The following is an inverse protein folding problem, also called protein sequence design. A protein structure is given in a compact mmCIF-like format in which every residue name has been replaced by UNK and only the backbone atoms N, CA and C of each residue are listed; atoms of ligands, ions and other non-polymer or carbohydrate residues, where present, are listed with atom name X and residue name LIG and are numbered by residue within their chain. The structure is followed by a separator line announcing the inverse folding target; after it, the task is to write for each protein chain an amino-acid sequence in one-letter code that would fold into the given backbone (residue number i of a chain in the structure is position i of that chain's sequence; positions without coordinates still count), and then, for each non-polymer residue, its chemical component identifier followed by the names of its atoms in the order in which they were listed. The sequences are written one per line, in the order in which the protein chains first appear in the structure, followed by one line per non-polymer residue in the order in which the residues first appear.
data_IF_168977272794
#
_entry.id   IF_168977272794
#
_cell.length_a   1.000
_cell.length_b   1.000
_cell.length_c   1.000
_cell.angle_alpha   90.00
_cell.angle_beta   90.00
_cell.angle_gamma   90.00
#
_symmetry.space_group_name_H-M   'P 1'
#
loop_
_entity.id
_entity.type
_entity.pdbx_description
1 polymer ?
#
# COMPACT_ATOMS: atom_id res chain seq x y z
N UNK A 1 -20.58 16.48 -10.05
CA UNK A 1 -20.93 16.40 -8.69
C UNK A 1 -20.09 17.40 -8.43
N UNK A 2 -19.78 18.90 -8.06
CA UNK A 2 -18.35 19.70 -8.11
C UNK A 2 -18.22 19.39 -6.54
N UNK A 3 -17.20 18.68 -6.24
CA UNK A 3 -16.10 18.15 -4.73
C UNK A 3 -15.32 18.91 -4.75
N UNK A 4 -15.58 19.52 -3.10
CA UNK A 4 -14.29 20.48 -2.99
C UNK A 4 -13.81 20.07 -1.14
N UNK A 5 -12.08 19.95 -1.15
CA UNK A 5 -11.86 19.51 0.33
C UNK A 5 -11.56 20.78 1.29
N UNK A 6 -11.63 20.67 1.98
CA UNK A 6 -11.11 22.38 3.03
C UNK A 6 -10.59 21.34 4.02
N UNK A 7 -9.40 22.14 4.78
CA UNK A 7 -8.20 21.40 5.37
C UNK A 7 -7.99 23.09 6.16
N UNK A 8 -8.52 22.48 7.53
CA UNK A 8 -8.17 23.70 8.53
C UNK A 8 -7.24 23.43 9.20
N UNK A 9 -6.25 24.47 9.15
CA UNK A 9 -4.86 24.45 10.25
C UNK A 9 -4.38 25.68 11.21
N UNK A 10 -4.20 25.25 12.31
CA UNK A 10 -3.83 26.37 13.23
C UNK A 10 -2.81 27.05 13.47
N UNK A 11 -2.59 28.29 13.31
CA UNK A 11 -1.39 28.75 13.70
C UNK A 11 0.03 27.80 14.23
N UNK A 12 1.09 27.92 13.91
CA UNK A 12 2.25 26.70 14.17
C UNK A 12 2.78 27.19 15.33
N UNK A 13 2.91 28.22 16.04
CA UNK A 13 3.20 28.28 17.52
C UNK A 13 2.13 27.58 18.59
N UNK A 14 0.96 27.61 18.21
CA UNK A 14 -0.20 26.98 19.17
C UNK A 14 -0.57 25.69 18.85
N UNK A 15 0.43 25.24 17.31
CA UNK A 15 -0.23 23.93 16.79
C UNK A 15 0.24 22.76 17.72
N UNK A 16 -0.20 21.54 17.35
CA UNK A 16 0.19 20.28 18.18
C UNK A 16 1.15 20.64 19.78
N UNK A 17 0.37 21.32 20.63
CA UNK A 17 0.96 22.10 21.59
C UNK A 17 1.61 21.47 23.24
N UNK A 18 0.44 19.82 23.09
CA UNK A 18 0.55 18.76 23.69
C UNK A 18 1.70 17.94 23.44
N UNK A 19 2.45 18.10 22.05
CA UNK A 19 4.02 17.35 21.68
C UNK A 19 5.06 18.37 22.71
N UNK A 20 4.44 19.41 23.04
CA UNK A 20 5.83 19.73 23.38
C UNK A 20 6.86 19.34 24.35
N UNK A 21 6.65 17.96 25.33
CA UNK A 21 7.31 17.72 25.89
C UNK A 21 8.37 17.17 24.97
N UNK A 22 8.47 16.49 23.47
CA UNK A 22 9.09 15.60 22.81
C UNK A 22 9.63 16.67 21.58
N UNK A 23 8.97 17.35 21.11
CA UNK A 23 9.55 18.70 20.04
C UNK A 23 9.27 19.74 20.34
N UNK A 24 10.42 20.28 20.26
CA UNK A 24 10.64 21.83 19.69
C UNK A 24 9.63 22.88 19.24
N UNK A 25 9.98 23.62 19.22
CA UNK A 25 8.75 24.63 18.47
C UNK A 25 8.90 24.71 16.50
N UNK A 26 10.34 24.17 16.35
CA UNK A 26 10.56 23.98 15.21
C UNK A 26 9.95 22.58 14.84
N UNK A 27 10.24 21.54 15.45
CA UNK A 27 9.95 20.41 15.61
C UNK A 27 8.40 20.03 15.22
N UNK A 28 7.16 20.73 15.69
CA UNK A 28 5.99 20.71 15.65
C UNK A 28 5.76 21.80 14.55
N UNK A 29 6.15 22.67 14.35
CA UNK A 29 5.92 23.56 13.01
C UNK A 29 6.09 22.16 11.72
N UNK A 30 7.14 22.02 11.64
CA UNK A 30 7.64 20.79 10.89
C UNK A 30 6.95 19.58 10.49
N UNK A 31 6.54 19.07 11.95
CA UNK A 31 5.51 18.12 11.87
C UNK A 31 3.78 18.37 11.26
N UNK A 32 3.46 19.67 11.68
CA UNK A 32 1.69 20.22 11.26
C UNK A 32 1.74 20.04 9.68
N UNK A 33 3.23 21.31 9.29
CA UNK A 33 3.12 21.52 7.89
C UNK A 33 3.53 19.86 6.88
N UNK A 34 4.27 18.41 7.13
CA UNK A 34 4.48 17.42 6.81
C UNK A 34 3.05 16.82 6.48
N UNK A 35 2.50 16.72 7.88
CA UNK A 35 0.81 16.12 7.92
C UNK A 35 -0.05 16.77 6.85
N UNK A 36 -0.22 18.23 7.06
CA UNK A 36 -0.72 18.89 5.71
C UNK A 36 -0.24 18.30 4.68
N UNK A 37 1.05 18.96 4.26
CA UNK A 37 1.39 18.13 2.79
C UNK A 37 0.38 16.89 2.34
N UNK A 38 0.84 15.82 3.24
CA UNK A 38 0.21 14.57 3.60
C UNK A 38 -1.11 14.02 2.91
N UNK A 39 -1.76 15.40 3.91
CA UNK A 39 -3.22 15.07 3.41
C UNK A 39 -3.91 15.40 1.92
N UNK A 40 -3.11 16.50 1.86
CA UNK A 40 -3.23 17.51 0.24
C UNK A 40 -2.25 16.62 -0.53
N UNK A 41 -1.74 15.62 -0.57
CA UNK A 41 -1.44 14.63 -1.61
C UNK A 41 -2.03 13.42 -1.27
N UNK A 42 -3.02 13.44 -0.96
CA UNK A 42 -4.23 11.83 -0.42
C UNK A 42 -5.37 12.64 -1.36
N UNK A 43 -5.41 13.86 -0.98
CA UNK A 43 -6.55 14.13 -1.63
C UNK A 43 -6.42 14.56 -3.20
N UNK A 44 -5.37 14.48 -3.74
CA UNK A 44 -4.88 15.08 -4.91
C UNK A 44 -5.17 13.30 -6.01
N UNK A 45 -4.08 12.75 -5.39
CA UNK A 45 -4.45 11.47 -5.79
C UNK A 45 -5.64 10.64 -5.59
N UNK A 46 -6.29 11.03 -4.93
CA UNK A 46 -8.04 10.58 -5.08
C UNK A 46 -8.74 11.09 -5.69
N UNK A 47 -8.52 12.57 -6.58
CA UNK A 47 -8.70 12.88 -8.17
C UNK A 47 -9.22 14.28 -7.77
N UNK A 48 -9.54 14.60 -6.61
CA UNK A 48 -10.30 16.00 -5.94
C UNK A 48 -9.59 17.34 -6.64
N UNK A 49 -9.92 18.44 -7.19
CA UNK A 49 -9.61 19.04 -8.37
C UNK A 49 -9.04 20.62 -7.25
N UNK A 50 -9.47 20.66 -6.42
CA UNK A 50 -9.48 21.59 -5.76
C UNK A 50 -9.92 21.48 -3.88
N UNK A 51 -8.66 22.04 -3.32
CA UNK A 51 -8.77 22.09 -1.99
C UNK A 51 -8.11 23.36 -1.46
N UNK A 52 -8.93 23.67 -0.13
CA UNK A 52 -8.95 24.79 0.07
C UNK A 52 -7.59 24.69 1.56
N UNK A 53 -6.73 25.10 1.63
CA UNK A 53 -6.16 25.40 3.15
C UNK A 53 -6.48 26.63 4.16
N UNK A 54 -7.13 26.89 4.91
CA UNK A 54 -7.73 27.74 6.26
C UNK A 54 -6.79 27.91 7.22
N UNK A 55 -6.24 29.10 6.84
CA UNK A 55 -5.60 29.25 8.37
C UNK A 55 -5.37 31.04 8.69
N UNK A 56 -5.17 31.05 10.15
CA UNK A 56 -4.85 32.57 10.15
C UNK A 56 -3.31 32.64 10.31
N UNK A 57 -2.05 31.83 9.70
CA UNK A 57 -0.64 31.55 10.19
C UNK A 57 -0.14 31.84 8.42
N UNK A 58 0.85 32.69 7.53
CA UNK A 58 1.26 33.11 6.88
C UNK A 58 2.18 32.00 6.05
N UNK A 59 3.00 31.45 7.34
CA UNK A 59 3.85 30.45 6.68
C UNK A 59 2.80 29.30 6.05
N UNK A 60 2.15 28.82 6.82
CA UNK A 60 0.88 27.75 6.27
C UNK A 60 0.62 28.07 5.21
N UNK A 61 -0.14 29.35 4.82
CA UNK A 61 -1.15 29.64 3.73
C UNK A 61 0.51 29.22 2.52
N UNK A 62 1.70 29.79 2.58
CA UNK A 62 2.26 29.65 1.83
C UNK A 62 3.36 28.44 1.25
N UNK A 63 3.28 27.20 2.49
CA UNK A 63 2.89 26.26 2.23
C UNK A 63 2.18 24.97 1.14
N UNK A 64 0.93 25.67 1.52
CA UNK A 64 -0.61 25.52 0.63
C UNK A 64 -0.67 25.45 -0.39
N UNK A 65 0.24 27.28 -0.73
CA UNK A 65 0.16 27.34 -2.26
C UNK A 65 1.15 26.60 -3.10
N UNK A 66 2.28 26.42 -2.38
CA UNK A 66 3.49 25.55 -2.77
C UNK A 66 2.85 23.72 -3.05
N UNK A 67 2.22 23.44 -2.78
CA UNK A 67 1.37 21.99 -2.46
C UNK A 67 0.16 22.21 -3.60
N UNK A 68 0.17 23.31 -4.29
CA UNK A 68 -1.11 23.48 -5.22
C UNK A 68 -2.75 23.26 -4.51
N UNK A 69 -2.55 24.05 -3.18
CA UNK A 69 -3.76 24.18 -2.95
C UNK A 69 -4.09 25.52 -2.59
N UNK A 70 -5.94 25.74 -2.01
CA UNK A 70 -6.18 27.56 -2.22
C UNK A 70 -5.80 27.89 -1.11
N UNK A 71 -5.01 28.98 -0.93
CA UNK A 71 -4.74 29.65 0.60
C UNK A 71 -5.88 30.21 0.84
N UNK A 72 -6.42 30.16 2.06
CA UNK A 72 -7.55 31.11 2.56
C UNK A 72 -7.31 31.79 4.18
N UNK A 73 -7.28 32.91 3.79
CA UNK A 73 -6.77 33.64 5.44
C UNK A 73 -7.79 33.77 6.24
N UNK A 74 -7.41 33.19 7.96
CA UNK A 74 -8.71 33.07 8.29
C UNK A 74 -8.61 34.35 8.64
N UNK A 75 -10.19 34.73 9.19
CA UNK A 75 -10.48 35.86 9.77
C UNK A 75 -11.31 36.00 11.31
N UNK A 76 -11.89 34.87 11.49
CA UNK A 76 -12.75 34.96 12.99
C UNK A 76 -11.68 33.69 13.65
N UNK A 77 -11.96 33.34 14.64
CA UNK A 77 -11.06 32.79 15.70
C UNK A 77 -12.11 31.57 15.71
N UNK A 78 -11.30 30.38 16.06
CA UNK A 78 -11.49 28.89 15.89
C UNK A 78 -12.00 28.04 14.83
N UNK A 79 -12.30 27.06 14.93
CA UNK A 79 -12.18 26.00 13.34
C UNK A 79 -13.02 26.05 12.96
N UNK A 80 -14.40 25.58 13.60
CA UNK A 80 -15.89 26.10 13.32
C UNK A 80 -16.24 26.93 12.19
N UNK A 81 -16.03 28.48 12.71
CA UNK A 81 -15.67 29.70 11.96
C UNK A 81 -14.76 29.79 10.90
N UNK A 82 -13.63 28.83 10.77
CA UNK A 82 -12.58 28.77 9.77
C UNK A 82 -13.25 28.15 8.44
N UNK A 83 -13.77 27.08 8.98
CA UNK A 83 -14.48 25.84 8.25
C UNK A 83 -15.16 26.77 7.80
N UNK A 84 -16.27 27.89 8.17
CA UNK A 84 -17.53 28.28 7.48
C UNK A 84 -17.14 29.20 6.60
N UNK A 85 -16.06 29.99 7.19
CA UNK A 85 -14.80 31.09 6.10
C UNK A 85 -14.59 30.55 4.51
N UNK A 86 -14.41 29.09 4.61
CA UNK A 86 -13.40 28.34 3.53
C UNK A 86 -15.18 27.77 3.22
N UNK A 87 -16.18 27.07 3.72
CA UNK A 87 -17.23 26.96 2.65
C UNK A 87 -18.29 27.91 2.45
N UNK A 88 -18.05 29.35 3.02
CA UNK A 88 -18.37 30.19 1.84
C UNK A 88 -17.91 30.59 0.77
N UNK A 89 -16.34 30.01 0.73
CA UNK A 89 -15.26 30.62 -0.40
C UNK A 89 -16.09 29.20 -1.53
N UNK A 90 -15.82 28.02 -1.07
CA UNK A 90 -16.12 27.34 -1.81
C UNK A 90 -17.33 26.60 -2.66
N UNK A 91 -18.43 27.22 -1.85
CA UNK A 91 -19.67 27.37 -2.78
C UNK A 91 -19.48 28.17 -3.42
N UNK A 92 -18.81 29.70 -3.24
CA UNK A 92 -18.89 31.00 -4.44
C UNK A 92 -18.08 30.37 -5.55
N UNK A 93 -17.28 29.87 -5.46
CA UNK A 93 -16.64 28.99 -6.55
C UNK A 93 -16.98 27.21 -6.79
N UNK A 94 -18.53 27.49 -6.51
CA UNK A 94 -19.36 26.22 -7.42
C UNK A 94 -19.15 24.82 -6.69
N UNK A 95 -18.64 24.85 -5.80
CA UNK A 95 -18.85 23.27 -4.38
C UNK A 95 -20.51 22.82 -4.84
N UNK A 96 -20.73 21.91 -5.30
CA UNK A 96 -21.97 21.21 -4.61
C UNK A 96 -21.89 20.17 -3.48
N UNK A 97 -20.74 19.71 -3.48
CA UNK A 97 -20.62 18.96 -2.14
C UNK A 97 -19.13 19.42 -1.52
N UNK A 98 -18.78 19.40 -0.20
CA UNK A 98 -17.51 19.85 0.45
C UNK A 98 -17.22 18.46 1.64
N UNK A 99 -16.22 18.51 1.12
CA UNK A 99 -14.96 17.82 2.25
C UNK A 99 -14.37 18.38 3.29
N UNK A 100 -14.28 18.06 4.60
CA UNK A 100 -13.47 18.96 5.39
C UNK A 100 -12.78 17.32 5.93
N UNK A 101 -11.35 17.78 5.79
CA UNK A 101 -10.03 16.73 6.57
C UNK A 101 -9.01 17.88 7.32
N UNK A 102 -9.29 17.45 9.15
CA UNK A 102 -8.38 18.07 9.52
C UNK A 102 -6.90 17.51 8.79
N UNK A 103 -5.75 18.42 9.60
CA UNK A 103 -4.68 18.43 8.46
C UNK A 103 -3.63 17.21 9.43
N UNK A 104 -4.11 16.58 10.82
CA UNK A 104 -3.73 15.73 11.40
C UNK A 104 -3.56 14.37 11.78
N UNK A 105 -3.70 13.92 10.32
CA UNK A 105 -4.04 12.54 9.65
C UNK A 105 -2.69 12.19 8.95
N UNK A 106 -1.49 11.61 9.63
CA UNK A 106 -0.46 11.40 9.17
C UNK A 106 -0.19 9.70 8.26
N UNK A 107 -1.22 9.09 8.60
CA UNK A 107 -1.86 7.66 7.65
C UNK A 107 -2.64 7.71 6.72
N UNK A 108 -3.26 8.93 6.37
CA UNK A 108 -4.30 9.12 5.03
C UNK A 108 -3.76 8.58 3.59
N UNK A 109 -4.46 8.33 3.62
CA UNK A 109 -3.87 7.67 1.57
C UNK A 109 -5.39 8.12 0.88
N UNK A 110 -4.99 8.02 -0.42
CA UNK A 110 -5.69 8.28 -1.47
C UNK A 110 -7.27 7.29 -1.57
N UNK A 111 -6.62 5.72 -1.38
CA UNK A 111 -8.13 4.97 -1.05
C UNK A 111 -9.31 5.30 0.42
N UNK A 112 -8.21 5.90 1.13
CA UNK A 112 -9.41 6.13 2.16
C UNK A 112 -10.34 7.33 2.11
N UNK A 113 -9.77 8.70 1.60
CA UNK A 113 -10.00 9.58 0.84
C UNK A 113 -11.67 9.12 -0.32
N UNK A 114 -11.04 8.19 -1.50
CA UNK A 114 -12.10 7.42 -1.86
C UNK A 114 -13.51 6.77 -1.37
N UNK A 115 -12.98 6.21 -0.37
CA UNK A 115 -13.92 5.65 0.16
C UNK A 115 -15.06 6.41 1.40
N UNK A 116 -14.56 7.60 1.66
CA UNK A 116 -15.45 8.79 2.31
C UNK A 116 -16.33 9.83 0.83
N UNK A 117 -15.93 9.43 0.16
CA UNK A 117 -16.39 10.17 -1.31
C UNK A 117 -17.20 9.20 -1.78
N UNK A 118 -16.89 8.02 -2.47
CA UNK A 118 -17.85 7.06 -2.77
C UNK A 118 -18.98 6.81 -1.62
N UNK A 119 -19.07 6.79 0.09
CA UNK A 119 -19.79 6.56 0.61
C UNK A 119 -20.95 7.86 0.66
N UNK A 120 -20.29 9.04 0.35
CA UNK A 120 -21.08 10.32 0.03
C UNK A 120 -21.86 10.62 -1.26
N UNK A 121 -21.40 10.08 -2.10
CA UNK A 121 -22.29 9.80 -3.37
C UNK A 121 -23.29 9.02 -4.08
N UNK A 122 -23.23 8.05 -3.07
CA UNK A 122 -24.28 6.70 -2.84
C UNK A 122 -25.93 6.95 -2.31
N UNK A 123 -26.67 7.59 -3.31
CA UNK A 123 -28.08 7.91 -2.80
C UNK A 123 -29.01 9.29 -3.71
N UNK A 124 -30.18 9.09 -2.95
CA UNK A 124 -31.15 10.23 -3.39
C UNK A 124 -31.14 10.91 -2.26
N UNK A 125 -31.03 12.42 -2.40
CA UNK A 125 -31.38 13.70 -1.00
C UNK A 125 -30.13 14.08 -0.77
N UNK A 126 -30.24 14.81 0.35
CA UNK A 126 -28.97 15.24 1.34
C UNK A 126 -28.05 14.11 1.99
N UNK A 127 -26.96 14.17 2.15
CA UNK A 127 -26.55 13.06 2.93
C UNK A 127 -24.90 13.33 3.23
N UNK A 128 -24.42 12.89 4.00
CA UNK A 128 -23.26 13.33 5.12
C UNK A 128 -22.88 11.73 5.25
N UNK A 129 -21.15 11.67 4.84
CA UNK A 129 -20.43 11.01 5.45
C UNK A 129 -19.71 11.83 6.47
N UNK A 130 -19.59 11.00 7.83
CA UNK A 130 -18.76 11.10 8.53
C UNK A 130 -17.83 10.03 9.06
N UNK A 131 -16.17 10.50 9.02
CA UNK A 131 -15.25 9.22 9.80
C UNK A 131 -14.83 9.95 11.11
N UNK A 132 -15.04 8.73 12.06
CA UNK A 132 -14.82 9.20 13.39
C UNK A 132 -12.97 8.66 13.19
N UNK A 133 -13.07 9.42 14.70
CA UNK A 133 -11.40 9.04 15.56
C UNK A 133 -11.04 7.71 15.48
N UNK A 134 -10.09 7.42 16.28
CA UNK A 134 -9.85 6.01 16.31
C UNK A 134 -11.05 5.62 18.03
N UNK A 135 -11.15 6.66 18.62
CA UNK A 135 -11.78 6.67 19.77
C UNK A 135 -13.40 6.75 19.60
N UNK A 136 -13.44 7.15 18.73
CA UNK A 136 -15.37 6.98 18.12
C UNK A 136 -15.90 8.37 18.70
N UNK A 137 -15.09 9.39 19.12
CA UNK A 137 -15.36 10.75 19.46
C UNK A 137 -15.07 12.26 19.03
N UNK A 138 -13.93 11.84 18.02
CA UNK A 138 -13.93 13.44 16.99
C UNK A 138 -14.18 12.58 15.60
N UNK A 139 -14.38 13.88 14.81
CA UNK A 139 -14.66 13.93 13.75
C UNK A 139 -13.67 13.70 12.17
N UNK A 140 -12.77 13.16 12.12
CA UNK A 140 -12.10 12.89 11.24
C UNK A 140 -12.16 13.26 9.67
N UNK A 141 -13.08 12.80 9.08
CA UNK A 141 -13.81 13.12 7.53
C UNK A 141 -15.17 13.68 8.19
N UNK A 142 -15.52 14.72 7.41
CA UNK A 142 -17.12 15.27 7.22
C UNK A 142 -17.05 15.46 5.87
N UNK A 143 -18.03 14.61 4.93
CA UNK A 143 -18.41 15.02 3.85
C UNK A 143 -20.06 15.49 3.88
N UNK A 144 -20.18 16.46 3.10
CA UNK A 144 -21.63 17.24 3.21
C UNK A 144 -22.47 17.35 1.43
N UNK A 145 -22.80 17.14 1.11
CA UNK A 145 -24.12 16.98 0.08
C UNK A 145 -25.20 17.35 0.41
N UNK A 146 -25.59 18.91 -0.33
CA UNK A 146 -24.67 20.14 -0.09
C UNK A 146 -24.27 19.97 0.81
N UNK A 147 -23.09 21.22 0.60
CA UNK A 147 -22.48 21.72 1.69
C UNK A 147 -23.04 22.14 2.65
N UNK A 148 -24.43 22.83 2.90
CA UNK A 148 -24.91 23.28 4.19
C UNK A 148 -25.91 22.45 4.96
N UNK A 149 -25.66 21.14 4.26
CA UNK A 149 -26.58 20.03 4.83
C UNK A 149 -26.60 20.03 6.49
N UNK A 150 -25.08 20.16 7.31
CA UNK A 150 -25.30 20.12 8.33
C UNK A 150 -24.34 21.28 8.89
N UNK A 151 -24.44 22.00 10.13
CA UNK A 151 -23.08 23.33 11.13
C UNK A 151 -21.99 22.50 11.04
N UNK A 152 -21.06 23.25 11.35
CA UNK A 152 -19.67 22.17 11.22
C UNK A 152 -19.76 22.11 12.99
N UNK A 153 -19.65 21.16 13.48
CA UNK A 153 -19.28 20.85 14.82
C UNK A 153 -18.49 20.25 15.71
N UNK A 154 -17.19 20.44 14.80
CA UNK A 154 -15.64 20.42 15.33
C UNK A 154 -15.73 20.22 17.06
N UNK A 155 -14.75 19.50 17.67
CA UNK A 155 -14.56 19.79 19.32
C UNK A 155 -14.93 18.29 19.66
N UNK A 156 -14.79 18.77 21.33
CA UNK A 156 -14.77 17.37 21.62
C UNK A 156 -16.92 16.52 21.39
N UNK A 157 -16.35 14.96 21.52
CA UNK A 157 -17.77 14.37 20.79
C UNK A 157 -18.31 15.19 20.17
N UNK A 158 -17.28 15.52 18.69
CA UNK A 158 -17.68 15.79 17.33
C UNK A 158 -18.48 15.02 16.75
N UNK A 159 -18.20 13.34 16.93
CA UNK A 159 -18.90 12.52 16.26
C UNK A 159 -20.62 12.49 16.37
N UNK A 160 -20.19 12.07 17.68
CA UNK A 160 -21.85 11.75 18.10
C UNK A 160 -23.15 13.85 17.50
N UNK A 161 -22.24 14.31 18.18
CA UNK A 161 -22.80 16.10 17.43
C UNK A 161 -23.13 16.38 16.10
N UNK A 162 -21.85 15.60 14.93
CA UNK A 162 -22.58 15.65 13.23
C UNK A 162 -23.82 14.43 13.26
N UNK A 163 -23.88 13.48 13.68
CA UNK A 163 -24.89 12.21 13.44
C UNK A 163 -26.22 12.58 14.41
N UNK A 164 -26.37 12.88 15.60
CA UNK A 164 -27.40 13.85 16.25
C UNK A 164 -27.92 14.27 15.11
N UNK A 165 -26.79 15.89 14.76
CA UNK A 165 -27.60 16.83 14.01
C UNK A 165 -27.84 16.83 12.16
N UNK A 166 -27.35 15.47 11.98
CA UNK A 166 -28.05 15.01 11.07
C UNK A 166 -29.17 14.40 11.02
N UNK A 167 -29.00 13.70 12.36
CA UNK A 167 -30.65 13.21 12.28
C UNK A 167 -31.67 13.67 12.81
N UNK A 168 -31.39 15.01 13.41
CA UNK A 168 -32.61 16.41 13.99
C UNK A 168 -33.20 16.59 12.26
N UNK A 169 -31.62 16.90 11.45
CA UNK A 169 -32.55 17.37 9.78
C UNK A 169 -33.14 16.40 8.92
N UNK A 170 -33.27 15.01 9.04
CA UNK A 170 -33.63 14.49 8.10
C UNK A 170 -32.74 13.96 6.90
N UNK A 171 -31.36 14.15 7.87
CA UNK A 171 -30.41 14.13 6.51
C UNK A 171 -29.57 12.71 6.81
N UNK A 172 -29.70 11.63 6.28
CA UNK A 172 -28.60 10.82 5.93
C UNK A 172 -27.84 10.69 6.37
N UNK A 173 -27.01 9.75 7.70
CA UNK A 173 -25.73 10.08 8.15
C UNK A 173 -25.09 8.66 7.66
N UNK A 174 -23.66 8.75 7.27
CA UNK A 174 -23.15 7.08 6.90
C UNK A 174 -22.16 7.15 7.36
N UNK A 175 -21.61 6.12 8.26
CA UNK A 175 -20.43 6.38 8.70
C UNK A 175 -19.30 5.35 7.82
N UNK A 176 -18.26 6.20 7.92
CA UNK A 176 -17.04 5.19 7.29
C UNK A 176 -15.68 5.08 8.39
N UNK A 177 -15.16 3.76 8.43
CA UNK A 177 -14.52 3.55 9.63
C UNK A 177 -13.17 3.20 8.69
N UNK A 178 -12.32 3.89 8.94
CA UNK A 178 -10.81 3.35 8.01
C UNK A 178 -9.13 3.83 9.01
N UNK A 179 -8.74 2.67 9.54
CA UNK A 179 -7.26 2.71 9.93
C UNK A 179 -6.57 3.80 9.85
N UNK A 180 -6.32 4.03 8.69
CA UNK A 180 -5.48 5.37 8.56
C UNK A 180 -6.45 6.86 8.41
N UNK A 181 -8.15 6.54 8.48
CA UNK A 181 -8.41 7.85 8.87
C UNK A 181 -8.63 8.29 10.22
N UNK A 182 -8.97 6.95 11.13
CA UNK A 182 -9.14 6.91 12.24
C UNK A 182 -8.13 7.44 13.12
N UNK A 183 -7.01 7.46 12.93
CA UNK A 183 -5.36 8.40 13.13
C UNK A 183 -5.06 9.46 13.20
N UNK A 184 -5.63 10.53 14.17
CA UNK A 184 -5.00 11.78 14.18
C UNK A 184 -3.92 11.95 15.33
N UNK A 185 -2.67 12.46 14.83
CA UNK A 185 -1.47 12.62 15.80
C UNK A 185 -1.58 14.23 16.67
N UNK A 186 -1.70 14.33 18.06
CA UNK A 186 -2.18 15.00 18.92
C UNK A 186 -1.10 14.91 19.77
N UNK A 187 -0.86 13.37 20.87
CA UNK A 187 -0.11 13.34 21.67
C UNK A 187 1.15 12.65 21.73
N UNK A 188 2.52 12.62 22.20
CA UNK A 188 3.31 12.20 22.54
C UNK A 188 3.50 10.41 22.45
N UNK A 189 2.16 10.44 22.41
CA UNK A 189 1.40 8.99 22.48
C UNK A 189 1.48 8.54 21.15
N UNK A 190 0.58 9.36 20.21
CA UNK A 190 0.13 9.01 18.98
C UNK A 190 1.52 9.34 18.70
N UNK A 191 2.61 10.30 18.59
CA UNK A 191 3.91 10.61 17.69
C UNK A 191 4.58 8.98 17.87
N UNK A 192 4.81 8.41 19.30
CA UNK A 192 5.26 6.93 19.47
C UNK A 192 4.77 6.25 18.64
N UNK A 193 3.41 6.16 18.93
CA UNK A 193 2.94 4.84 17.99
C UNK A 193 3.32 5.10 16.31
N UNK A 194 2.76 6.35 15.98
CA UNK A 194 3.09 6.66 14.13
C UNK A 194 5.03 5.86 13.96
N UNK A 195 5.45 6.50 14.71
CA UNK A 195 6.88 6.09 14.71
C UNK A 195 7.31 4.52 15.40
N UNK A 196 6.37 3.78 15.73
CA UNK A 196 6.61 2.40 16.51
C UNK A 196 6.72 1.73 14.67
N UNK A 197 7.72 0.86 14.99
CA UNK A 197 7.24 -0.40 14.26
C UNK A 197 6.07 -0.97 14.11
N UNK A 198 5.15 -1.51 13.20
CA UNK A 198 4.04 -2.38 13.04
C UNK A 198 4.07 -3.09 14.27
N UNK A 199 3.51 -2.83 15.37
CA UNK A 199 3.04 -3.35 16.40
C UNK A 199 3.51 -5.13 15.97
N UNK A 200 4.67 -5.59 16.87
CA UNK A 200 4.63 -7.26 16.60
C UNK A 200 3.89 -7.72 16.31
N UNK A 201 3.73 -8.57 15.38
CA UNK A 201 3.19 -9.60 14.82
C UNK A 201 2.94 -10.23 15.98
N UNK A 202 1.84 -10.49 16.79
CA UNK A 202 1.56 -11.85 18.01
C UNK A 202 1.63 -13.11 17.07
N UNK A 203 3.34 -13.56 17.22
CA UNK A 203 3.52 -14.58 16.44
C UNK A 203 3.49 -15.55 18.32
N UNK A 204 2.76 -15.58 19.08
CA UNK A 204 3.04 -16.35 20.08
C UNK A 204 4.31 -16.97 19.90
N UNK A 205 5.64 -17.64 20.95
CA UNK A 205 6.16 -17.57 20.98
C UNK A 205 5.84 -19.67 20.89
N UNK A 206 5.90 -20.22 19.70
CA UNK A 206 5.31 -21.58 19.80
C UNK A 206 5.81 -22.60 20.76
N UNK A 207 5.50 -23.29 21.69
CA UNK A 207 5.15 -23.88 22.89
C UNK A 207 5.83 -25.25 21.87
N UNK A 208 5.12 -25.43 20.73
CA UNK A 208 4.55 -26.69 20.10
C UNK A 208 5.13 -25.80 18.48
N UNK A 209 6.35 -26.11 17.78
CA UNK A 209 6.92 -25.83 16.30
C UNK A 209 5.63 -26.14 15.17
N UNK A 210 4.91 -27.21 15.65
CA UNK A 210 4.19 -28.34 14.56
C UNK A 210 4.73 -28.90 13.75
N UNK A 211 3.96 -29.26 12.71
CA UNK A 211 4.51 -29.79 11.41
C UNK A 211 4.23 -29.02 10.10
N UNK A 212 5.38 -28.92 9.48
CA UNK A 212 5.45 -27.49 8.56
C UNK A 212 5.38 -28.64 6.94
N UNK A 213 3.97 -29.12 6.40
CA UNK A 213 3.59 -29.47 5.25
C UNK A 213 3.40 -28.61 3.89
N UNK A 214 4.67 -29.13 2.80
CA UNK A 214 4.75 -28.08 1.93
C UNK A 214 4.01 -29.14 1.06
N UNK A 215 2.74 -28.84 -0.35
CA UNK A 215 2.38 -29.56 -0.94
C UNK A 215 2.33 -29.27 -2.39
N UNK A 216 2.89 -29.46 -3.44
CA UNK A 216 2.63 -29.24 -4.55
C UNK A 216 1.45 -29.20 -5.94
N UNK A 217 0.93 -28.58 -6.28
CA UNK A 217 -0.42 -28.74 -7.07
C UNK A 217 0.04 -29.18 -8.47
N UNK A 218 -0.18 -30.55 -8.23
CA UNK A 218 -0.08 -30.95 -9.75
C UNK A 218 -0.34 -31.26 -10.62
N UNK A 219 -0.15 -31.19 -12.31
CA UNK A 219 -1.08 -31.47 -13.22
C UNK A 219 -1.69 -30.03 -13.23
N UNK A 220 -1.06 -28.65 -12.99
CA UNK A 220 -1.75 -27.66 -13.44
C UNK A 220 -1.41 -27.59 -14.38
N UNK A 221 -2.31 -26.92 -15.36
CA UNK A 221 -2.97 -26.72 -17.14
C UNK A 221 -1.65 -25.70 -17.06
N UNK A 222 -0.79 -25.19 -18.64
CA UNK A 222 -0.64 -24.60 -18.98
C UNK A 222 -1.05 -23.29 -19.21
N UNK A 223 -1.12 -22.47 -19.00
CA UNK A 223 -1.76 -21.20 -18.78
C UNK A 223 -1.18 -20.12 -19.86
N UNK A 224 -2.53 -19.65 -20.85
CA UNK A 224 -2.15 -18.31 -22.04
C UNK A 224 -2.90 -17.06 -21.73
N UNK A 225 -2.14 -16.48 -22.33
CA UNK A 225 -2.96 -14.90 -22.01
C UNK A 225 -4.49 -15.01 -22.39
N UNK A 226 -4.44 -13.90 -21.23
CA UNK A 226 -6.32 -13.83 -20.78
C UNK A 226 -7.26 -14.63 -20.21
N UNK A 227 -6.43 -15.61 -19.81
CA UNK A 227 -6.92 -16.68 -19.19
C UNK A 227 -7.21 -16.14 -17.80
N UNK A 228 -8.62 -17.37 -17.33
CA UNK A 228 -8.85 -17.22 -15.78
C UNK A 228 -8.15 -17.44 -14.94
N UNK A 229 -6.88 -16.94 -14.37
CA UNK A 229 -6.09 -17.77 -13.58
C UNK A 229 -6.10 -17.77 -11.97
N UNK A 230 -6.75 -16.89 -11.31
CA UNK A 230 -7.63 -17.13 -10.13
C UNK A 230 -8.32 -18.33 -10.04
N UNK A 231 -9.07 -18.21 -10.76
CA UNK A 231 -10.46 -19.50 -10.88
C UNK A 231 -9.76 -20.88 -11.47
N UNK A 232 -8.37 -20.34 -12.16
CA UNK A 232 -8.01 -21.77 -12.30
C UNK A 232 -6.80 -22.44 -11.05
N UNK A 233 -6.18 -21.29 -10.47
CA UNK A 233 -5.54 -22.02 -9.40
C UNK A 233 -6.55 -22.48 -8.23
N UNK A 234 -7.53 -22.00 -8.26
CA UNK A 234 -8.92 -22.59 -7.09
C UNK A 234 -9.40 -23.72 -7.66
N UNK A 235 -9.20 -24.05 -8.77
CA UNK A 235 -9.80 -25.36 -9.10
C UNK A 235 -8.97 -26.59 -8.49
N UNK A 236 -7.60 -25.99 -9.40
CA UNK A 236 -6.07 -26.85 -9.37
C UNK A 236 -5.78 -27.43 -7.59
N UNK A 237 -6.04 -26.36 -6.79
CA UNK A 237 -5.58 -26.68 -5.22
C UNK A 237 -6.77 -27.30 -4.54
N UNK A 238 -7.87 -27.61 -4.88
CA UNK A 238 -9.01 -28.32 -4.66
C UNK A 238 -9.92 -27.82 -3.51
N UNK A 239 -10.51 -29.04 -3.33
CA UNK A 239 -11.26 -28.60 -1.73
C UNK A 239 -10.74 -28.98 -0.63
N UNK A 240 -9.31 -29.30 -0.67
CA UNK A 240 -8.26 -29.59 0.58
C UNK A 240 -7.72 -28.95 1.32
N UNK A 241 -8.24 -27.84 0.73
CA UNK A 241 -7.44 -26.28 1.56
C UNK A 241 -8.40 -26.14 2.76
N UNK A 242 -7.27 -25.54 3.57
CA UNK A 242 -7.74 -25.32 5.39
C UNK A 242 -7.15 -23.87 5.46
N UNK A 243 -8.03 -22.85 6.15
CA UNK A 243 -8.27 -22.07 6.92
C UNK A 243 -6.86 -21.48 7.53
N UNK A 244 -5.49 -20.91 6.97
CA UNK A 244 -4.51 -20.77 7.83
C UNK A 244 -3.39 -21.54 6.91
N UNK A 245 -4.11 -21.89 5.76
CA UNK A 245 -2.59 -22.46 4.61
C UNK A 245 -2.44 -21.55 3.77
N UNK A 246 -1.01 -20.74 2.83
CA UNK A 246 -0.71 -20.24 2.34
C UNK A 246 -0.05 -20.71 1.10
N UNK A 247 -0.85 -20.40 -0.12
CA UNK A 247 -0.67 -20.77 -1.49
C UNK A 247 0.32 -19.80 -2.00
N UNK A 248 1.52 -20.23 -2.43
CA UNK A 248 2.29 -20.01 -3.16
C UNK A 248 2.40 -20.35 -4.93
N UNK A 249 2.20 -18.87 -5.43
CA UNK A 249 2.42 -19.27 -7.04
C UNK A 249 3.66 -18.41 -7.81
N UNK A 250 4.04 -19.20 -8.97
CA UNK A 250 4.87 -17.95 -9.13
C UNK A 250 4.25 -17.13 -10.37
N UNK A 251 5.39 -16.46 -10.10
CA UNK A 251 4.81 -15.17 -11.24
C UNK A 251 4.70 -15.13 -12.83
N UNK A 252 5.20 -16.68 -12.98
CA UNK A 252 5.41 -16.31 -14.08
C UNK A 252 4.15 -17.28 -14.99
N UNK A 253 3.05 -18.26 -14.43
CA UNK A 253 1.64 -18.19 -14.83
C UNK A 253 0.74 -17.14 -14.87
N UNK A 254 0.91 -15.97 -13.61
CA UNK A 254 0.58 -14.73 -13.32
C UNK A 254 0.91 -13.66 -14.63
N UNK A 255 2.11 -13.29 -14.86
CA UNK A 255 2.45 -13.01 -15.89
C UNK A 255 2.11 -13.67 -17.54
N UNK A 256 1.88 -14.95 -17.47
CA UNK A 256 1.51 -15.48 -18.90
C UNK A 256 -0.09 -14.97 -18.77
N UNK A 257 -1.28 -15.00 -17.86
CA UNK A 257 -2.56 -14.93 -17.69
C UNK A 257 -2.30 -13.49 -18.33
N UNK A 258 -1.76 -12.37 -17.48
CA UNK A 258 -1.97 -10.88 -17.76
C UNK A 258 -1.17 -10.02 -19.11
N UNK A 259 -0.89 -11.41 -19.93
CA UNK A 259 -0.36 -11.07 -21.05
C UNK A 259 0.95 -9.93 -20.96
N UNK A 260 1.90 -10.72 -19.77
CA UNK A 260 3.06 -10.14 -20.06
C UNK A 260 4.17 -10.83 -20.51
N UNK A 261 3.87 -11.21 -22.08
CA UNK A 261 4.81 -11.93 -22.98
C UNK A 261 5.43 -10.91 -23.65
N UNK A 262 6.53 -10.70 -24.11
CA UNK A 262 7.38 -9.83 -24.99
C UNK A 262 7.43 -10.36 -26.39
N UNK A 263 7.21 -10.18 -27.29
CA UNK A 263 7.84 -10.68 -28.84
C UNK A 263 9.20 -9.42 -29.25
N UNK A 264 10.37 -10.26 -28.99
CA UNK A 264 11.55 -9.84 -29.14
C UNK A 264 11.35 -9.30 -31.12
N UNK A 265 11.12 -10.27 -31.79
CA UNK A 265 11.07 -9.56 -33.08
C UNK A 265 10.29 -7.91 -33.40
N UNK A 266 9.83 -7.49 -32.06
CA UNK A 266 8.80 -6.31 -32.46
C UNK A 266 9.66 -5.53 -31.76
N UNK A 267 11.05 -5.79 -31.14
CA UNK A 267 11.74 -4.91 -30.04
C UNK A 267 12.76 -4.16 -30.95
N UNK A 268 13.00 -2.97 -31.13
CA UNK A 268 14.18 -1.94 -31.71
C UNK A 268 15.21 -1.76 -30.54
N UNK A 269 16.13 -2.72 -30.66
CA UNK A 269 17.07 -2.33 -29.44
C UNK A 269 17.95 -0.90 -29.47
N UNK A 270 18.26 -0.05 -28.83
CA UNK A 270 19.05 1.34 -28.60
C UNK A 270 20.75 0.65 -28.64
N UNK A 271 21.59 1.91 -28.95
CA UNK A 271 22.42 2.02 -28.95
C UNK A 271 23.52 1.23 -28.08
N UNK A 272 23.08 1.50 -26.60
CA UNK A 272 23.48 0.94 -25.72
C UNK A 272 22.76 -0.50 -25.37
N UNK A 273 21.92 -0.99 -25.33
CA UNK A 273 21.69 -2.81 -25.84
C UNK A 273 22.51 -3.34 -26.65
N UNK A 274 22.61 -2.56 -28.33
CA UNK A 274 23.64 -3.22 -28.92
C UNK A 274 25.16 -3.25 -28.70
N UNK A 275 25.38 -2.13 -28.00
CA UNK A 275 26.81 -1.78 -27.61
C UNK A 275 27.34 -3.15 -26.56
N UNK A 276 26.47 -3.00 -25.47
CA UNK A 276 26.61 -4.16 -24.34
C UNK A 276 26.65 -5.64 -24.85
N UNK A 277 25.24 -5.84 -25.69
CA UNK A 277 25.01 -7.04 -26.30
C UNK A 277 26.25 -7.44 -27.21
N UNK A 278 26.75 -7.10 -27.92
CA UNK A 278 28.32 -7.19 -28.89
C UNK A 278 28.97 -7.60 -27.90
N UNK A 279 29.40 -6.91 -27.03
CA UNK A 279 30.39 -6.74 -26.08
C UNK A 279 30.43 -8.51 -25.01
N UNK A 280 29.50 -8.92 -24.94
CA UNK A 280 29.09 -9.44 -23.95
C UNK A 280 28.32 -11.42 -24.33
N UNK A 281 27.85 -10.70 -26.25
CA UNK A 281 27.54 -11.86 -26.43
C UNK A 281 26.19 -11.99 -26.61
N UNK A 282 24.62 -11.03 -25.57
CA UNK A 282 23.63 -11.03 -25.38
C UNK A 282 22.88 -10.73 -26.42
N UNK A 283 21.42 -11.00 -26.28
CA UNK A 283 20.77 -10.33 -27.64
C UNK A 283 20.48 -9.41 -26.82
N UNK A 284 20.42 -8.05 -28.27
CA UNK A 284 20.16 -6.87 -27.78
C UNK A 284 18.72 -6.79 -27.22
N UNK A 285 18.31 -7.47 -28.24
CA UNK A 285 16.45 -7.24 -28.12
C UNK A 285 15.91 -7.35 -26.59
N UNK A 286 16.43 -8.31 -25.82
CA UNK A 286 16.25 -8.85 -24.71
C UNK A 286 17.32 -7.96 -23.60
N UNK A 287 18.25 -7.08 -23.70
CA UNK A 287 18.72 -5.86 -23.10
C UNK A 287 17.97 -4.50 -22.99
N UNK A 288 17.62 -4.63 -24.25
CA UNK A 288 16.45 -3.19 -24.78
C UNK A 288 15.28 -3.82 -23.44
N UNK A 289 14.66 -4.75 -23.64
CA UNK A 289 13.22 -4.97 -22.44
C UNK A 289 13.75 -4.84 -21.01
N UNK A 290 15.07 -5.38 -20.41
CA UNK A 290 15.50 -5.11 -19.92
C UNK A 290 16.30 -3.66 -19.55
N UNK A 291 15.84 -3.04 -20.22
CA UNK A 291 16.58 -1.29 -19.68
C UNK A 291 15.15 -0.59 -19.60
N UNK A 292 14.15 -1.25 -20.43
CA UNK A 292 12.69 -0.78 -20.14
C UNK A 292 12.21 -0.84 -19.24
N UNK A 293 12.29 -2.17 -18.06
CA UNK A 293 11.42 -2.45 -17.43
C UNK A 293 11.94 -1.95 -15.93
N UNK A 294 13.27 -1.41 -16.20
CA UNK A 294 14.25 -0.67 -15.06
C UNK A 294 13.88 1.08 -14.85
N UNK A 295 13.50 1.06 -13.41
CA UNK A 295 14.10 2.45 -13.37
C UNK A 295 15.05 3.13 -13.11
N UNK A 296 16.44 1.88 -12.79
CA UNK A 296 17.71 2.33 -12.83
C UNK A 296 18.28 0.79 -12.80
N UNK A 297 19.38 1.23 -13.50
CA UNK A 297 20.94 0.45 -13.77
C UNK A 297 21.58 0.29 -12.03
N UNK A 298 21.73 -0.43 -11.55
CA UNK A 298 22.49 -0.94 -10.66
C UNK A 298 24.08 -1.07 -10.70
N UNK A 299 24.11 -1.98 -11.33
CA UNK A 299 25.51 -2.78 -12.21
C UNK A 299 25.11 -3.23 -13.42
N UNK A 300 26.13 -3.23 -14.62
CA UNK A 300 25.70 -3.57 -15.97
C UNK A 300 27.21 -4.19 -16.05
N UNK A 301 27.69 -4.99 -16.14
CA UNK A 301 29.09 -6.06 -16.54
C UNK A 301 28.83 -7.00 -16.60
N UNK A 302 30.05 -7.58 -17.04
CA UNK A 302 29.97 -9.65 -17.45
C UNK A 302 28.86 -9.97 -17.86
N UNK A 303 27.85 -9.27 -18.55
CA UNK A 303 26.88 -9.90 -19.37
C UNK A 303 25.84 -9.94 -18.39
N UNK A 304 25.73 -9.29 -17.33
CA UNK A 304 24.73 -9.24 -15.89
C UNK A 304 24.50 -7.96 -15.79
N UNK A 305 22.93 -7.95 -16.09
CA UNK A 305 22.04 -6.55 -15.49
C UNK A 305 21.94 -6.77 -13.61
N UNK A 306 22.27 -5.88 -13.30
CA UNK A 306 21.37 -5.25 -12.27
C UNK A 306 20.63 -4.63 -12.30
N UNK A 307 19.39 -4.42 -11.79
CA UNK A 307 18.74 -3.31 -12.03
C UNK A 307 17.68 -3.44 -10.57
N UNK A 308 16.86 -1.92 -10.56
CA UNK A 308 15.95 -1.55 -9.52
C UNK A 308 14.51 -1.79 -10.76
N UNK A 309 14.24 -2.77 -10.85
CA UNK A 309 12.57 -2.60 -11.20
C UNK A 309 11.61 -1.18 -11.24
N UNK A 310 10.62 -1.26 -11.74
CA UNK A 310 9.53 -0.48 -11.48
C UNK A 310 8.61 -0.50 -10.07
N UNK A 311 9.01 -1.68 -9.84
CA UNK A 311 8.06 -2.33 -8.60
C UNK A 311 8.94 -1.87 -7.48
N UNK A 312 10.35 -1.73 -7.63
CA UNK A 312 11.61 -1.68 -6.65
C UNK A 312 12.60 -2.97 -6.30
N UNK A 313 12.34 -3.69 -6.87
CA UNK A 313 12.90 -4.60 -6.91
C UNK A 313 14.74 -4.71 -7.12
N UNK A 314 15.29 -5.14 -6.68
CA UNK A 314 16.88 -5.16 -7.29
C UNK A 314 17.07 -6.56 -7.49
N UNK A 315 17.06 -6.39 -9.02
CA UNK A 315 17.31 -8.14 -9.23
C UNK A 315 18.00 -8.10 -10.65
N UNK A 316 18.49 -9.61 -10.93
CA UNK A 316 18.97 -9.56 -12.57
C UNK A 316 18.36 -9.07 -13.13
N UNK A 317 17.84 -8.31 -14.36
CA UNK A 317 17.99 -8.08 -15.59
C UNK A 317 16.34 -8.08 -15.60
N UNK A 318 16.49 -7.18 -14.45
CA UNK A 318 14.54 -6.69 -14.13
C UNK A 318 13.53 -7.60 -13.81
N UNK A 319 13.78 -8.87 -13.24
CA UNK A 319 13.06 -10.58 -13.50
C UNK A 319 12.61 -10.21 -15.15
N UNK A 320 13.39 -9.89 -15.86
CA UNK A 320 12.86 -10.68 -17.38
C UNK A 320 13.75 -11.71 -17.61
N UNK A 321 12.12 -12.52 -17.85
CA UNK A 321 13.09 -14.24 -17.95
C UNK A 321 12.69 -15.28 -19.65
N UNK A 322 13.48 -15.74 -20.33
CA UNK A 322 13.51 -16.05 -21.43
C UNK A 322 13.10 -17.53 -21.11
N UNK A 323 13.14 -17.91 -19.83
CA UNK A 323 12.64 -19.61 -19.53
C UNK A 323 11.53 -20.07 -19.48
N UNK A 324 10.96 -21.01 -19.76
CA UNK A 324 9.84 -21.49 -19.75
C UNK A 324 8.59 -20.93 -20.23
N UNK A 325 9.43 -19.88 -21.34
CA UNK A 325 8.24 -19.34 -22.69
C UNK A 325 8.40 -19.89 -23.96
N UNK A 326 7.15 -19.95 -24.53
CA UNK A 326 6.74 -20.37 -25.95
C UNK A 326 7.97 -19.65 -26.82
N UNK A 327 8.69 -20.48 -27.50
CA UNK A 327 9.11 -19.99 -28.53
C UNK A 327 10.77 -19.12 -28.03
N UNK A 328 11.70 -19.34 -29.56
CA UNK A 328 12.91 -18.34 -28.84
C UNK A 328 13.20 -17.20 -28.89
N UNK A 329 11.95 -16.37 -28.98
CA UNK A 329 12.22 -14.90 -29.90
C UNK A 329 10.67 -14.57 -28.48
N UNK A 330 10.56 -15.02 -27.34
CA UNK A 330 9.77 -13.97 -26.19
C UNK A 330 10.63 -14.40 -25.00
N UNK A 331 9.97 -13.27 -24.50
CA UNK A 331 10.18 -13.14 -22.92
C UNK A 331 9.12 -12.45 -21.77
N UNK A 332 9.27 -13.39 -20.68
CA UNK A 332 8.28 -13.11 -19.72
C UNK A 332 8.85 -11.73 -19.10
N UNK A 333 7.75 -10.99 -18.44
CA UNK A 333 8.13 -9.58 -17.86
C UNK A 333 7.60 -10.19 -16.21
N UNK A 334 7.80 -9.28 -15.34
CA UNK A 334 7.04 -9.33 -13.95
C UNK A 334 5.58 -8.83 -14.00
N UNK A 335 4.64 -9.41 -13.39
CA UNK A 335 3.27 -8.66 -13.55
C UNK A 335 3.20 -7.38 -12.89
N UNK A 336 2.67 -6.08 -13.32
CA UNK A 336 2.63 -5.07 -13.27
C UNK A 336 2.26 -4.88 -11.64
N UNK A 337 1.28 -5.57 -10.88
CA UNK A 337 1.02 -5.80 -9.71
C UNK A 337 0.98 -6.98 -9.31
N UNK A 338 1.73 -7.30 -8.55
CA UNK A 338 1.83 -8.38 -7.76
C UNK A 338 0.93 -8.71 -7.04
N UNK A 339 0.98 -7.66 -6.21
CA UNK A 339 0.00 -7.43 -4.89
C UNK A 339 -1.51 -8.14 -4.86
N UNK A 340 -2.02 -7.03 -6.29
CA UNK A 340 -3.23 -7.14 -6.64
C UNK A 340 -3.28 -8.44 -7.34
N UNK A 341 -2.19 -9.36 -7.99
CA UNK A 341 -2.71 -10.24 -8.73
C UNK A 341 -2.85 -11.48 -7.32
N UNK A 342 -1.57 -11.35 -6.66
CA UNK A 342 -2.37 -12.30 -5.26
C UNK A 342 -4.04 -12.05 -4.74
N UNK A 343 -4.02 -10.86 -4.46
CA UNK A 343 -5.36 -10.42 -3.92
C UNK A 343 -6.63 -11.60 -5.02
N UNK A 344 -6.62 -11.13 -5.91
CA UNK A 344 -7.35 -11.68 -6.97
C UNK A 344 -7.30 -12.93 -6.88
N UNK A 345 -6.09 -13.75 -6.58
CA UNK A 345 -6.12 -15.34 -6.27
C UNK A 345 -6.74 -15.71 -4.79
N UNK A 346 -6.38 -14.92 -4.17
CA UNK A 346 -7.05 -15.11 -2.82
C UNK A 346 -8.07 -14.97 -3.06
N UNK A 347 -9.35 -14.30 -3.79
CA UNK A 347 -10.78 -13.37 -3.74
C UNK A 347 -11.43 -15.12 -4.38
N UNK A 348 -10.78 -14.97 -4.95
CA UNK A 348 -11.04 -16.22 -5.58
C UNK A 348 -11.06 -18.00 -4.53
N UNK A 349 -9.78 -18.13 -4.16
CA UNK A 349 -9.86 -19.06 -3.18
C UNK A 349 -10.85 -19.44 -1.93
N UNK A 350 -10.74 -18.34 -1.55
CA UNK A 350 -12.20 -17.38 -0.42
C UNK A 350 -13.06 -18.17 -0.71
N UNK A 351 -13.92 -17.26 -2.10
CA UNK A 351 -15.21 -17.24 -2.59
C UNK A 351 -15.79 -19.02 -2.40
N UNK A 352 -14.80 -19.99 -3.30
CA UNK A 352 -14.89 -21.46 -3.68
C UNK A 352 -14.58 -22.02 -2.74
N UNK A 353 -13.86 -21.87 -1.77
CA UNK A 353 -13.40 -22.88 -0.54
C UNK A 353 -13.90 -22.46 0.76
N UNK A 354 -14.22 -21.12 1.25
CA UNK A 354 -14.64 -20.30 2.10
C UNK A 354 -13.52 -20.14 3.29
N UNK A 355 -12.61 -20.70 2.85
CA UNK A 355 -10.82 -20.79 3.64
C UNK A 355 -10.18 -19.59 3.80
N UNK A 356 -10.35 -18.81 4.86
CA UNK A 356 -8.96 -17.80 5.17
C UNK A 356 -7.50 -18.22 5.29
N UNK A 357 -7.26 -17.78 4.13
CA UNK A 357 -5.71 -18.30 3.52
C UNK A 357 -5.35 -16.78 3.08
N UNK A 358 -3.77 -16.88 2.74
CA UNK A 358 -2.52 -16.53 2.76
C UNK A 358 -2.51 -16.90 1.00
N UNK A 359 -1.85 -15.58 0.21
CA UNK A 359 -1.25 -15.82 -1.00
C UNK A 359 -0.01 -15.33 -1.41
N UNK A 360 1.26 -15.97 -1.75
CA UNK A 360 2.59 -15.65 -2.04
C UNK A 360 2.58 -15.31 -3.64
N UNK A 361 3.30 -14.54 -4.40
CA UNK A 361 3.14 -14.49 -5.83
C UNK A 361 5.07 -14.55 -5.27
N UNK A 362 5.42 -15.72 -6.30
CA UNK A 362 6.90 -15.74 -6.14
C UNK A 362 7.89 -15.77 -7.40
N UNK A 363 9.13 -15.03 -7.27
CA UNK A 363 10.04 -15.20 -8.68
C UNK A 363 11.17 -15.61 -7.92
N UNK A 364 12.58 -16.08 -8.45
CA UNK A 364 13.91 -16.74 -8.70
C UNK A 364 14.85 -15.25 -8.03
N UNK A 365 15.64 -15.11 -7.27
CA UNK A 365 16.22 -14.00 -7.20
C UNK A 365 17.66 -14.80 -6.93
N UNK A 366 18.86 -13.86 -7.49
CA UNK A 366 20.13 -14.18 -6.90
C UNK A 366 20.07 -13.05 -5.77
N UNK A 367 20.92 -13.31 -4.33
CA UNK A 367 21.73 -12.37 -4.35
C UNK A 367 23.36 -12.45 -3.67
N UNK A 368 23.29 -11.26 -2.97
CA UNK A 368 25.01 -10.93 -2.67
C UNK A 368 25.95 -11.96 -1.62
N UNK A 369 26.63 -12.21 -2.20
CA UNK A 369 27.67 -13.17 -1.47
C UNK A 369 27.63 -14.36 -1.39
N UNK A 370 26.32 -14.92 -2.07
CA UNK A 370 25.79 -16.53 -1.79
C UNK A 370 25.34 -16.94 -3.23
N UNK A 371 26.26 -18.27 -3.88
CA UNK A 371 25.95 -18.61 -4.55
C UNK A 371 24.49 -19.58 -4.79
N UNK A 372 24.07 -19.47 -6.62
CA UNK A 372 22.61 -20.12 -6.21
C UNK A 372 21.13 -19.24 -6.07
N UNK A 373 20.32 -18.59 -6.69
CA UNK A 373 19.22 -18.49 -6.80
C UNK A 373 18.19 -18.94 -5.91
N UNK A 374 17.74 -18.48 -4.81
CA UNK A 374 16.76 -18.76 -4.01
C UNK A 374 14.85 -17.89 -4.53
N UNK A 375 13.88 -18.36 -4.52
CA UNK A 375 12.35 -17.69 -4.64
C UNK A 375 12.29 -16.96 -3.21
N UNK A 376 11.59 -15.65 -3.96
CA UNK A 376 11.26 -14.61 -3.18
C UNK A 376 10.21 -14.22 -3.18
N UNK A 377 9.08 -13.32 -2.19
CA UNK A 377 7.96 -13.03 -2.27
C UNK A 377 7.98 -11.46 -3.19
N UNK A 378 7.22 -11.77 -4.41
CA UNK A 378 7.08 -10.39 -5.27
C UNK A 378 5.68 -9.94 -5.32
N UNK A 379 5.01 -10.77 -4.18
CA UNK A 379 3.48 -9.96 -4.24
C UNK A 379 3.23 -11.05 -3.30
N UNK A 380 2.36 -10.19 -2.00
CA UNK A 380 1.37 -10.66 -0.60
C UNK A 380 0.03 -10.50 -0.69
N UNK A 381 -0.62 -11.18 -0.48
CA UNK A 381 -2.08 -10.80 0.48
C UNK A 381 -2.59 -11.82 1.49
N UNK A 382 -2.99 -11.22 2.38
CA UNK A 382 -3.97 -12.53 3.33
C UNK A 382 -2.98 -12.09 4.34
N UNK A 383 -2.08 -11.55 4.31
CA UNK A 383 -0.87 -11.84 5.59
C UNK A 383 0.01 -11.36 6.03
N UNK A 384 0.52 -10.86 7.08
CA UNK A 384 1.83 -9.90 7.06
C UNK A 384 3.02 -10.72 6.39
N UNK A 385 3.78 -9.77 5.53
CA UNK A 385 5.08 -10.33 4.87
C UNK A 385 6.09 -10.65 5.99
N UNK A 386 6.69 -9.91 6.67
CA UNK A 386 7.31 -9.95 7.52
C UNK A 386 6.50 -9.78 9.20
N UNK A 387 7.53 -10.61 9.72
CA UNK A 387 7.19 -11.29 11.57
C UNK A 387 8.35 -10.23 12.03
N UNK A 388 7.57 -9.35 13.03
CA UNK A 388 8.68 -8.27 13.30
C UNK A 388 8.90 -9.07 15.09
N UNK A 389 10.14 -9.05 15.64
CA UNK A 389 9.92 -9.44 16.81
C UNK A 389 10.68 -8.14 18.17
N UNK A 390 10.68 -7.45 17.40
CA UNK A 390 11.54 -6.20 18.00
C UNK A 390 10.51 -5.67 18.89
N UNK A 391 10.88 -5.08 20.06
CA UNK A 391 9.95 -4.48 21.39
C UNK A 391 9.99 -5.74 22.21
N UNK A 392 10.16 -7.11 22.07
CA UNK A 392 9.91 -8.62 22.52
C UNK A 392 10.80 -8.91 23.36
N UNK A 393 11.14 -9.83 23.71
CA UNK A 393 12.31 -10.25 25.05
C UNK A 393 12.50 -11.75 24.34
N UNK A 394 13.88 -12.67 24.12
CA UNK A 394 14.20 -13.16 23.71
C UNK A 394 14.21 -14.27 24.87
N UNK A 395 14.71 -15.78 24.99
CA UNK A 395 13.82 -16.72 26.34
C UNK A 395 15.16 -16.10 27.43
N UNK A 396 16.01 -15.40 27.65
CA UNK A 396 16.61 -15.00 28.57
C UNK A 396 16.47 -13.51 29.03
N UNK A 397 15.14 -13.13 28.30
CA UNK A 397 14.66 -11.90 29.01
C UNK A 397 14.83 -10.41 28.41
N UNK A 398 16.26 -10.44 27.30
CA UNK A 398 16.89 -9.54 26.82
C UNK A 398 15.94 -9.07 25.86
N UNK A 399 16.09 -7.82 25.98
CA UNK A 399 15.33 -6.92 24.42
C UNK A 399 15.69 -7.52 22.85
N UNK A 400 14.66 -7.49 21.90
CA UNK A 400 15.12 -7.89 20.52
C UNK A 400 14.81 -6.51 20.21
N UNK A 401 15.97 -6.10 19.37
CA UNK A 401 16.29 -4.62 18.79
C UNK A 401 16.23 -4.60 17.47
N UNK A 402 16.36 -5.35 16.66
CA UNK A 402 16.74 -5.70 15.16
C UNK A 402 16.06 -7.05 14.63
N UNK A 403 15.85 -7.77 15.16
CA UNK A 403 15.05 -8.81 14.72
C UNK A 403 13.61 -8.94 13.67
N UNK A 404 13.88 -8.82 12.23
CA UNK A 404 12.50 -9.05 12.06
C UNK A 404 12.94 -10.30 10.57
N UNK A 405 11.81 -11.08 10.90
CA UNK A 405 11.87 -12.32 9.49
C UNK A 405 10.99 -12.05 8.74
N UNK A 406 11.51 -11.86 7.44
CA UNK A 406 10.74 -11.90 5.77
C UNK A 406 10.14 -13.00 5.34
N UNK A 407 9.66 -13.38 6.70
CA UNK A 407 8.26 -14.79 6.24
C UNK A 407 7.71 -15.03 4.42
N UNK A 408 7.20 -14.08 4.36
CA UNK A 408 6.62 -14.45 2.96
C UNK A 408 8.26 -15.08 2.00
N UNK A 409 9.41 -14.55 2.02
CA UNK A 409 10.47 -15.06 1.55
C UNK A 409 10.75 -16.33 2.04
N UNK A 410 10.55 -16.86 3.42
CA UNK A 410 11.25 -17.95 3.66
C UNK A 410 9.42 -19.35 3.26
N UNK A 411 8.57 -18.64 2.73
CA UNK A 411 7.63 -19.59 2.39
C UNK A 411 7.72 -19.93 1.25
N UNK A 412 8.03 -18.71 -0.20
CA UNK A 412 8.47 -18.95 -1.40
C UNK A 412 9.83 -19.64 -1.50
N UNK A 413 10.66 -18.92 -0.81
CA UNK A 413 11.66 -20.46 -0.92
C UNK A 413 11.92 -21.74 -0.39
N UNK A 414 10.84 -21.95 0.11
CA UNK A 414 9.94 -23.35 0.84
C UNK A 414 9.17 -23.95 -0.22
N UNK A 415 8.44 -23.24 -0.87
CA UNK A 415 7.34 -23.97 -1.99
C UNK A 415 8.30 -24.17 -2.82
N UNK A 416 9.26 -23.17 -3.93
CA UNK A 416 10.14 -23.78 -4.03
C UNK A 416 10.44 -25.18 -4.75
N UNK A 417 11.06 -26.09 -3.33
CA UNK A 417 11.59 -27.18 -3.04
C UNK A 417 10.76 -28.19 -3.85
N UNK A 418 9.15 -27.73 -4.13
CA UNK A 418 7.94 -28.75 -4.66
C UNK A 418 7.47 -28.69 -5.78
N UNK A 419 7.59 -27.54 -5.90
CA UNK A 419 7.45 -26.58 -7.25
C UNK A 419 8.43 -27.02 -8.28
N UNK A 420 9.97 -26.89 -8.20
CA UNK A 420 10.86 -27.45 -9.08
C UNK A 420 11.02 -26.31 -10.30
N UNK A 421 11.89 -26.68 -10.64
CA UNK A 421 12.11 -25.35 -11.91
C UNK A 421 11.88 -26.03 -13.34
N UNK A 422 11.99 -26.80 -13.26
CA UNK A 422 11.23 -27.97 -14.50
C UNK A 422 9.97 -28.69 -14.59
N UNK A 423 9.61 -28.77 -13.32
CA UNK A 423 8.66 -29.90 -13.23
C UNK A 423 7.08 -29.29 -13.25
N UNK A 424 6.83 -28.35 -13.95
CA UNK A 424 5.38 -28.25 -14.43
C UNK A 424 4.45 -27.74 -13.34
N UNK A 425 5.08 -27.50 -12.22
CA UNK A 425 4.21 -27.07 -11.25
C UNK A 425 4.24 -25.50 -10.50
N UNK A 426 3.23 -24.87 -10.95
CA UNK A 426 3.41 -23.33 -10.50
C UNK A 426 2.81 -22.94 -9.29
N UNK A 427 2.20 -23.80 -8.97
CA UNK A 427 1.67 -23.80 -7.39
C UNK A 427 1.81 -25.25 -6.16
N UNK A 428 1.96 -24.38 -5.18
CA UNK A 428 2.34 -25.06 -4.06
C UNK A 428 1.41 -24.31 -2.71
N UNK A 429 0.90 -25.60 -1.76
CA UNK A 429 0.02 -24.92 -0.51
C UNK A 429 1.41 -25.39 1.00
N UNK A 430 1.69 -24.41 1.42
CA UNK A 430 2.48 -24.37 3.07
C UNK A 430 1.31 -24.46 3.77
N UNK A 431 1.50 -25.73 4.55
CA UNK A 431 0.46 -25.74 6.10
C UNK A 431 1.21 -26.20 6.92
N UNK A 432 0.59 -25.40 7.93
CA UNK A 432 1.16 -25.68 9.01
C UNK A 432 2.26 -24.37 9.67
N UNK A 433 2.27 -23.61 8.82
CA UNK A 433 2.99 -21.81 9.33
C UNK A 433 1.50 -20.74 9.90
N UNK A 434 1.88 -20.84 11.63
CA UNK A 434 1.35 -19.91 11.93
C UNK A 434 1.61 -18.42 11.22
N UNK A 435 0.95 -17.70 10.47
CA UNK A 435 1.74 -16.21 10.12
C UNK A 435 0.35 -15.31 10.47
N UNK A 436 0.92 -14.29 10.34
CA UNK A 436 -0.07 -13.01 11.11
C UNK A 436 -1.18 -12.51 10.55
N UNK A 437 -2.11 -12.71 10.20
CA UNK A 437 -3.14 -11.93 9.09
C UNK A 437 -3.16 -10.80 9.35
N UNK A 438 -3.17 -9.63 8.09
CA UNK A 438 -3.21 -8.55 7.60
C UNK A 438 -3.57 -8.05 6.06
N UNK A 439 -3.39 -7.02 6.11
CA UNK A 439 -3.11 -6.64 4.40
C UNK A 439 -1.92 -6.37 4.38
N UNK A 440 -0.87 -7.13 4.54
CA UNK A 440 0.41 -6.71 3.82
C UNK A 440 0.32 -7.34 2.61
N UNK A 441 2.19 -6.45 1.49
CA UNK A 441 2.64 -6.39 0.66
C UNK A 441 3.87 -6.73 0.28
N UNK A 442 3.84 -7.27 -1.26
CA UNK A 442 5.59 -7.42 -1.22
C UNK A 442 6.18 -6.41 -1.23
N UNK A 443 5.51 -4.96 -1.11
CA UNK A 443 5.80 -3.82 -0.87
C UNK A 443 7.24 -3.84 0.67
N UNK A 444 5.93 -4.30 1.84
CA UNK A 444 7.00 -4.10 2.74
C UNK A 444 7.82 -5.02 2.79
N UNK A 445 8.28 -5.88 1.99
CA UNK A 445 9.52 -6.61 2.01
C UNK A 445 10.98 -6.01 1.44
N UNK A 446 10.30 -4.42 0.71
CA UNK A 446 11.15 -3.83 -0.13
C UNK A 446 12.17 -3.12 1.07
N UNK A 447 13.85 -2.87 0.88
CA UNK A 447 14.36 -1.90 1.29
C UNK A 447 14.19 -0.40 1.21
N UNK A 448 13.69 0.37 2.05
CA UNK A 448 13.66 1.92 2.07
C UNK A 448 15.21 2.11 1.40
N UNK A 449 15.32 3.15 0.23
CA UNK A 449 17.11 3.56 -0.43
C UNK A 449 17.66 4.21 0.79
N UNK A 450 16.95 5.03 1.83
CA UNK A 450 17.79 5.80 3.03
C UNK A 450 18.82 4.49 4.11
N UNK A 451 18.17 3.56 3.95
CA UNK A 451 18.62 2.53 4.56
C UNK A 451 19.43 1.58 3.86
N UNK A 452 19.17 1.52 2.54
CA UNK A 452 20.28 0.42 1.86
C UNK A 452 21.26 0.83 1.75
N UNK A 453 22.44 0.51 2.29
CA UNK A 453 23.94 0.52 2.67
C UNK A 453 24.57 0.30 1.20
N UNK A 454 24.31 -0.11 0.69
CA UNK A 454 25.05 -1.08 -0.89
C UNK A 454 24.22 -0.28 -2.18
N UNK A 455 23.76 0.48 -2.09
CA UNK A 455 22.70 1.77 -3.10
C UNK A 455 24.10 2.22 -3.65
#
# INVERSE_FOLDING_TARGET
MSLYAVVPVKDLAGAKSRLGPVLDLEGRATLTLTMMRNVLSALREAGLERAYVVSPDPDVLDAAESASAVPLRQKGRGMNQALEEAREKAVADGATSLLVLPADLPLLRAPDVEAVVETGAEGEGKLVAVAPDAAGKGTNALLLSPPDALPFLFGPDSFAAHVEAARQRGVEARVVERPNLGFDLDTADDLRRLAAPVPPVEQPYRDDPGELRVLPVKGFPEVRPGEDLPGLVARSVGEDLRSGDVVVVTHKVISKAEGRLVDLRAVEPSALAKGFGARWEKDPRQIEVVLRESRRIVRMERGIIISETHHGFVCANAGVDASNVPGEDTVCLLPLDPDASAARIRDALVARAGTDVAVVVSDSFGRPWRNGITDVAIGVAGMNPLADYRGGLDPHGHPLTASILAVADELAATAELVMGKTDGIPVAVVRGYAYGRGDGTGKDLLMEPEKDMFR
#
